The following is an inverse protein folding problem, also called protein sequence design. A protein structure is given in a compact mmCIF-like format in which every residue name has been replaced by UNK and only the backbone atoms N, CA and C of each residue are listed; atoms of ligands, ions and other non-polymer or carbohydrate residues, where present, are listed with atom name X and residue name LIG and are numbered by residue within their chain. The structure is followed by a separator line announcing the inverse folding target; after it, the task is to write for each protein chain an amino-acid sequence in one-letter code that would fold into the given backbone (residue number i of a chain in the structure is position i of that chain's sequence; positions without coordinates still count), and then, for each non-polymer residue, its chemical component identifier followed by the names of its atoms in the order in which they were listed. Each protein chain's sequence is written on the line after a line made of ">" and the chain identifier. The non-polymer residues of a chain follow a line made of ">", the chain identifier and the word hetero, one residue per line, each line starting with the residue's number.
data_IF_874562853775
#
_entry.id   IF_874562853775
#
_cell.length_a   1.000
_cell.length_b   1.000
_cell.length_c   1.000
_cell.angle_alpha   90.00
_cell.angle_beta   90.00
_cell.angle_gamma   90.00
#
_symmetry.space_group_name_H-M   'P 1'
#
loop_
_entity.id
_entity.type
_entity.pdbx_description
1 polymer ?
#
# COMPACT_ATOMS: atom_id res chain seq x y z
N UNK A 1 -7.61 -44.38 62.93
CA UNK A 1 -8.52 -42.84 62.44
C UNK A 1 -7.44 -42.74 61.43
N UNK A 2 -7.36 -42.74 60.16
CA UNK A 2 -6.73 -42.11 59.23
C UNK A 2 -7.69 -41.76 58.11
N UNK A 3 -8.15 -40.21 58.06
CA UNK A 3 -9.20 -40.41 56.82
C UNK A 3 -8.46 -39.62 55.74
N UNK A 4 -8.23 -40.29 54.55
CA UNK A 4 -7.89 -39.76 53.25
C UNK A 4 -8.88 -38.63 52.10
N UNK A 5 -8.84 -37.70 52.54
CA UNK A 5 -9.49 -36.78 51.97
C UNK A 5 -8.75 -36.81 49.91
N UNK A 6 -9.95 -37.03 49.62
CA UNK A 6 -9.70 -37.03 48.04
C UNK A 6 -10.14 -35.77 47.66
N UNK A 7 -8.88 -34.84 47.35
CA UNK A 7 -9.38 -33.72 46.85
C UNK A 7 -9.36 -33.26 45.15
N UNK A 8 -10.15 -33.36 44.65
CA UNK A 8 -10.46 -33.46 43.48
C UNK A 8 -10.53 -32.15 43.02
N UNK A 9 -9.21 -31.79 42.15
CA UNK A 9 -8.56 -30.71 41.47
C UNK A 9 -9.49 -30.66 40.36
N UNK A 10 -10.81 -30.00 39.92
CA UNK A 10 -11.69 -29.38 38.57
C UNK A 10 -10.65 -28.61 38.13
N UNK A 11 -9.78 -29.27 37.12
CA UNK A 11 -9.01 -28.05 35.64
C UNK A 11 -10.16 -27.39 35.22
N UNK A 12 -10.84 -26.12 35.43
CA UNK A 12 -11.14 -25.32 34.57
C UNK A 12 -10.59 -25.20 33.40
N UNK A 13 -10.70 -25.51 32.50
CA UNK A 13 -9.95 -25.63 30.71
C UNK A 13 -10.85 -24.51 30.50
N UNK A 14 -10.45 -23.39 30.87
CA UNK A 14 -10.80 -21.90 30.07
C UNK A 14 -10.75 -22.05 28.49
N UNK A 15 -11.05 -22.26 27.70
CA UNK A 15 -10.84 -22.46 26.38
C UNK A 15 -10.73 -20.79 26.23
N UNK A 16 -9.50 -20.27 26.32
CA UNK A 16 -9.56 -18.74 25.57
C UNK A 16 -10.09 -18.48 23.54
N UNK A 17 -10.63 -18.62 23.00
CA UNK A 17 -10.89 -18.28 21.90
C UNK A 17 -10.25 -17.38 21.47
N UNK A 18 -8.88 -16.94 21.63
CA UNK A 18 -7.72 -16.05 21.06
C UNK A 18 -8.47 -15.82 19.61
N UNK A 19 -9.79 -14.52 19.70
CA UNK A 19 -9.60 -13.75 18.24
C UNK A 19 -8.55 -13.56 17.47
N UNK A 20 -7.43 -14.25 17.01
CA UNK A 20 -6.43 -13.87 16.76
C UNK A 20 -6.74 -13.55 14.66
N UNK A 21 -6.25 -12.92 14.57
CA UNK A 21 -5.73 -12.17 12.91
C UNK A 21 -5.66 -13.43 12.11
N UNK A 22 -5.81 -13.85 11.05
CA UNK A 22 -5.16 -15.15 10.63
C UNK A 22 -4.60 -14.54 9.25
N UNK A 23 -3.32 -14.86 9.08
CA UNK A 23 -2.55 -14.59 7.81
C UNK A 23 -2.34 -15.37 6.92
N UNK A 24 -2.85 -15.44 5.66
CA UNK A 24 -2.79 -16.23 4.30
C UNK A 24 -1.28 -15.59 3.49
N UNK A 25 -0.70 -16.57 2.97
CA UNK A 25 0.56 -16.23 2.57
C UNK A 25 0.40 -16.37 0.98
N UNK A 26 1.43 -15.53 0.02
CA UNK A 26 1.77 -16.05 -1.32
C UNK A 26 0.72 -16.84 -2.54
N UNK A 27 -0.70 -15.89 -1.74
CA UNK A 27 -2.05 -15.46 -2.81
C UNK A 27 -1.45 -15.18 -4.11
N UNK A 28 -1.80 -15.82 -5.04
CA UNK A 28 -1.68 -15.21 -7.08
C UNK A 28 -2.77 -14.64 -7.38
N UNK A 29 -2.15 -13.61 -7.19
CA UNK A 29 -3.24 -11.95 -7.76
C UNK A 29 -3.01 -12.19 -9.75
N UNK A 30 -2.02 -12.98 -10.37
CA UNK A 30 -2.06 -12.64 -11.81
C UNK A 30 -2.20 -13.88 -12.57
N UNK A 31 -2.68 -15.06 -11.62
CA UNK A 31 -2.82 -16.21 -11.97
C UNK A 31 -2.10 -17.37 -12.68
N UNK A 32 -0.98 -16.92 -12.68
CA UNK A 32 -0.01 -17.49 -13.28
C UNK A 32 1.28 -17.98 -12.25
N UNK A 33 1.84 -18.40 -12.55
CA UNK A 33 3.22 -19.16 -11.12
C UNK A 33 4.56 -18.71 -11.69
N UNK A 34 4.66 -17.92 -13.05
CA UNK A 34 5.54 -17.43 -13.81
C UNK A 34 4.85 -16.12 -15.07
N UNK A 35 5.55 -15.06 -15.26
CA UNK A 35 5.26 -14.05 -15.78
C UNK A 35 6.24 -13.37 -16.96
N UNK A 36 6.11 -12.49 -17.63
CA UNK A 36 6.59 -12.18 -18.47
C UNK A 36 6.36 -10.72 -18.81
N UNK A 37 7.45 -9.84 -18.17
CA UNK A 37 7.11 -8.49 -18.25
C UNK A 37 7.89 -7.82 -19.42
N UNK A 38 7.95 -5.93 -19.61
CA UNK A 38 8.56 -5.80 -20.86
C UNK A 38 10.38 -5.64 -21.23
N UNK A 39 10.72 -5.84 -19.79
CA UNK A 39 12.33 -6.36 -19.65
C UNK A 39 12.59 -7.86 -19.30
N UNK A 40 11.82 -8.71 -19.23
CA UNK A 40 12.30 -9.98 -18.80
C UNK A 40 11.17 -10.92 -18.80
N UNK A 41 11.73 -12.08 -19.58
CA UNK A 41 10.54 -13.75 -19.52
C UNK A 41 10.64 -14.61 -18.33
N UNK A 42 9.92 -15.38 -17.61
CA UNK A 42 9.82 -16.38 -17.12
C UNK A 42 10.66 -16.04 -15.76
N UNK A 43 9.95 -14.89 -15.55
CA UNK A 43 9.93 -14.52 -14.13
C UNK A 43 8.98 -14.82 -12.86
N UNK A 44 9.06 -15.27 -12.01
CA UNK A 44 8.55 -16.14 -10.73
C UNK A 44 7.32 -14.93 -10.62
N UNK A 45 5.93 -15.39 -10.45
CA UNK A 45 5.07 -14.09 -10.41
C UNK A 45 4.82 -13.67 -9.08
N UNK A 46 4.51 -12.24 -8.78
CA UNK A 46 4.60 -12.06 -7.35
C UNK A 46 3.48 -12.46 -7.03
N UNK A 47 3.15 -12.31 -5.67
CA UNK A 47 1.78 -13.00 -5.08
C UNK A 47 1.72 -11.71 -3.72
N UNK A 48 0.51 -11.81 -3.07
CA UNK A 48 0.50 -11.35 -2.06
C UNK A 48 -0.09 -11.74 -0.99
N UNK A 49 0.24 -11.10 0.34
CA UNK A 49 -0.52 -11.76 1.50
C UNK A 49 -1.28 -10.89 2.41
N UNK A 50 -2.41 -11.77 2.98
CA UNK A 50 -3.45 -11.02 3.38
C UNK A 50 -3.60 -11.25 5.32
N UNK A 51 -3.75 -10.09 5.84
CA UNK A 51 -3.85 -10.31 6.87
C UNK A 51 -5.64 -10.17 7.55
N UNK A 52 -6.10 -11.10 7.84
CA UNK A 52 -7.63 -10.99 7.94
C UNK A 52 -7.97 -10.46 9.66
N UNK A 53 -8.88 -9.88 10.02
CA UNK A 53 -9.56 -9.60 11.13
C UNK A 53 -10.07 -11.04 11.88
N UNK A 54 -10.55 -10.33 13.72
CA UNK A 54 -11.19 -11.82 13.60
C UNK A 54 -12.59 -11.80 12.96
N UNK A 55 -12.82 -13.16 12.81
CA UNK A 55 -14.49 -13.25 12.37
C UNK A 55 -15.44 -12.95 13.07
N UNK A 56 -16.48 -11.87 13.22
CA UNK A 56 -17.37 -11.62 13.99
C UNK A 56 -18.67 -11.16 12.94
N UNK A 57 -18.93 -11.83 11.82
CA UNK A 57 -19.41 -11.88 10.64
C UNK A 57 -19.70 -10.72 10.01
N UNK A 58 -19.04 -9.57 10.38
CA UNK A 58 -18.84 -7.90 9.55
C UNK A 58 -17.90 -7.81 8.66
N UNK A 59 -18.55 -7.28 7.75
CA UNK A 59 -17.52 -7.28 6.35
C UNK A 59 -17.18 -5.82 7.28
N UNK A 60 -15.48 -5.78 6.76
CA UNK A 60 -14.51 -4.38 7.31
C UNK A 60 -14.24 -4.00 6.18
N UNK A 61 -13.46 -2.74 6.52
CA UNK A 61 -12.78 -1.94 5.16
C UNK A 61 -11.65 -2.81 5.02
N UNK A 62 -11.09 -2.40 3.51
CA UNK A 62 -10.21 -3.08 3.27
C UNK A 62 -8.93 -2.24 3.11
N UNK A 63 -7.66 -2.27 3.46
CA UNK A 63 -6.36 -1.45 3.13
C UNK A 63 -5.60 -2.50 2.31
N UNK A 64 -4.89 -1.86 0.64
CA UNK A 64 -3.88 -2.56 0.51
C UNK A 64 -2.82 -1.79 0.34
N UNK A 65 -1.24 -2.22 0.99
CA UNK A 65 -0.38 -1.42 1.23
C UNK A 65 0.88 -1.93 0.29
N UNK A 66 1.29 -1.07 -0.21
CA UNK A 66 2.56 -1.71 -1.22
C UNK A 66 3.63 -0.89 -0.83
N UNK A 67 4.96 -1.53 -0.80
CA UNK A 67 5.77 -1.21 -0.14
C UNK A 67 7.03 -0.39 -1.17
N UNK A 68 7.70 0.39 -0.25
CA UNK A 68 8.91 1.01 -1.10
C UNK A 68 10.07 0.22 -1.27
N UNK A 69 10.93 1.55 -1.94
CA UNK A 69 12.64 0.30 -2.03
C UNK A 69 13.29 0.97 -3.53
N UNK A 70 12.92 1.81 -3.31
CA UNK A 70 13.46 2.81 -4.78
C UNK A 70 13.17 2.18 -6.21
N UNK A 71 11.95 1.10 -6.16
CA UNK A 71 11.10 0.45 -7.27
C UNK A 71 12.30 -1.09 -7.50
N UNK A 72 13.66 -0.99 -7.04
CA UNK A 72 14.56 -2.39 -7.19
C UNK A 72 14.70 -3.03 -5.89
N UNK A 73 14.21 -2.49 -4.99
CA UNK A 73 14.14 -3.18 -3.69
C UNK A 73 13.18 -3.21 -2.57
N UNK A 74 13.46 -3.96 -1.69
CA UNK A 74 11.95 -4.52 -0.77
C UNK A 74 11.01 -5.56 -0.80
N UNK A 75 10.03 -5.94 -0.02
CA UNK A 75 9.64 -6.99 0.16
C UNK A 75 8.31 -6.58 0.84
N UNK A 76 7.25 -7.19 0.36
CA UNK A 76 6.04 -7.50 1.17
C UNK A 76 6.28 -8.16 2.66
N UNK A 77 6.99 -8.73 2.79
CA UNK A 77 7.07 -9.86 3.97
C UNK A 77 7.58 -8.52 5.31
N UNK A 78 8.66 -7.72 4.58
CA UNK A 78 8.92 -6.88 6.11
C UNK A 78 7.91 -6.60 6.57
N UNK A 79 6.60 -5.83 6.07
CA UNK A 79 5.56 -5.26 6.89
C UNK A 79 4.58 -6.10 7.60
N UNK A 80 4.94 -7.82 7.60
CA UNK A 80 3.69 -8.12 8.48
C UNK A 80 3.29 -7.73 9.87
N UNK A 81 4.32 -6.81 10.27
CA UNK A 81 4.03 -6.03 11.64
C UNK A 81 2.64 -5.01 10.94
N UNK A 82 2.86 -4.17 10.13
CA UNK A 82 1.68 -2.98 9.50
C UNK A 82 0.58 -4.37 9.10
N UNK A 83 0.31 -4.98 8.41
CA UNK A 83 -0.74 -5.93 8.48
C UNK A 83 -1.36 -6.31 9.52
N UNK A 84 -0.69 -7.06 9.98
CA UNK A 84 -1.10 -7.63 11.73
C UNK A 84 -1.58 -6.55 12.26
N UNK A 85 -1.22 -5.39 12.10
CA UNK A 85 -1.81 -4.03 13.16
C UNK A 85 -2.95 -3.43 12.43
N UNK A 86 -3.19 -3.41 11.34
CA UNK A 86 -4.65 -3.19 10.48
C UNK A 86 -5.28 -4.32 10.54
N UNK A 87 -5.13 -5.39 11.12
CA UNK A 87 -6.44 -6.85 11.08
C UNK A 87 -6.23 -6.59 12.58
N UNK A 88 -6.00 -6.26 13.51
CA UNK A 88 -6.02 -6.29 14.80
C UNK A 88 -7.11 -4.75 15.40
N UNK A 89 -6.94 -3.89 14.28
CA UNK A 89 -7.96 -2.63 14.71
C UNK A 89 -9.78 -2.74 13.65
N UNK A 90 -9.42 -4.21 12.94
CA UNK A 90 -11.03 -4.52 11.89
C UNK A 90 -10.35 -3.92 10.81
N UNK A 91 -9.61 -4.15 10.26
CA UNK A 91 -9.28 -3.67 8.68
C UNK A 91 -8.78 -4.61 8.24
N UNK A 92 -8.78 -5.35 6.45
CA UNK A 92 -8.50 -6.27 6.08
C UNK A 92 -6.88 -6.05 5.38
N UNK A 93 -6.46 -6.33 5.97
CA UNK A 93 -4.78 -5.58 4.77
C UNK A 93 -4.21 -6.39 4.04
N UNK A 94 -4.03 -5.93 2.65
CA UNK A 94 -3.47 -7.05 1.59
C UNK A 94 -1.98 -6.37 1.25
N UNK A 95 -0.87 -6.80 1.31
CA UNK A 95 0.10 -6.53 0.60
C UNK A 95 0.50 -7.30 0.15
N UNK A 96 0.28 -6.75 -1.57
CA UNK A 96 1.38 -7.52 -3.23
C UNK A 96 2.62 -6.90 -2.67
N UNK A 97 3.27 -8.28 -3.67
CA UNK A 97 4.99 -7.39 -3.83
C UNK A 97 4.25 -7.42 -5.36
N UNK A 98 5.16 -6.97 -5.81
CA UNK A 98 5.85 -6.61 -7.23
C UNK A 98 6.96 -6.68 -8.00
N UNK A 99 7.25 -7.22 -9.31
CA UNK A 99 8.59 -7.85 -9.82
C UNK A 99 9.47 -6.24 -10.15
N UNK A 100 10.63 -6.43 -9.28
CA UNK A 100 11.32 -5.41 -9.29
C UNK A 100 12.11 -4.73 -10.38
N UNK A 101 13.02 -3.33 -10.69
CA UNK A 101 13.69 -3.20 -11.64
C UNK A 101 14.75 -4.16 -11.11
N UNK A 102 15.90 -4.51 -12.47
CA UNK A 102 15.97 -4.11 -13.52
C UNK A 102 15.16 -5.51 -14.35
N UNK A 103 14.16 -5.89 -13.45
CA UNK A 103 13.28 -6.85 -14.35
C UNK A 103 11.70 -6.52 -14.45
N UNK A 104 11.50 -5.41 -14.40
CA UNK A 104 10.31 -4.70 -14.65
C UNK A 104 10.53 -2.88 -14.41
N UNK A 105 9.65 -2.49 -15.84
CA UNK A 105 9.68 -1.35 -15.71
C UNK A 105 8.70 -0.30 -14.51
N UNK A 106 8.80 0.77 -14.32
CA UNK A 106 7.53 1.56 -13.59
C UNK A 106 6.37 0.90 -14.22
N UNK A 107 6.05 0.93 -15.47
CA UNK A 107 4.76 0.72 -16.13
C UNK A 107 4.46 -0.85 -15.60
N UNK A 108 5.02 -1.63 -15.80
CA UNK A 108 5.12 -3.22 -15.88
C UNK A 108 4.65 -3.27 -13.62
N UNK A 109 5.26 -2.46 -12.96
CA UNK A 109 4.71 -2.65 -11.74
C UNK A 109 3.52 -1.56 -10.91
N UNK A 110 3.05 -0.87 -12.44
CA UNK A 110 2.22 -0.20 -12.08
C UNK A 110 0.71 -0.78 -12.36
N UNK A 111 1.08 -1.40 -13.35
CA UNK A 111 0.23 -2.66 -14.12
C UNK A 111 -0.23 -3.66 -13.12
N UNK A 112 0.82 -4.28 -12.64
CA UNK A 112 1.06 -5.44 -11.60
C UNK A 112 -0.05 -5.14 -10.64
N UNK A 113 0.22 -3.73 -9.70
CA UNK A 113 -0.31 -3.27 -8.58
C UNK A 113 -1.81 -2.86 -8.89
N UNK A 114 -2.14 -2.34 -10.18
CA UNK A 114 -3.76 -2.35 -10.64
C UNK A 114 -4.15 -3.51 -10.43
N UNK A 115 -3.34 -4.60 -11.21
CA UNK A 115 -3.92 -6.36 -11.03
C UNK A 115 -4.35 -6.48 -9.76
N UNK A 116 -3.50 -6.39 -8.86
CA UNK A 116 -3.72 -6.69 -7.09
C UNK A 116 -4.81 -6.10 -6.53
N UNK A 117 -4.45 -4.84 -7.12
CA UNK A 117 -6.36 -4.11 -6.78
C UNK A 117 -7.64 -4.69 -6.85
N UNK A 118 -7.59 -4.88 -8.53
CA UNK A 118 -8.40 -5.72 -9.07
C UNK A 118 -9.29 -6.68 -8.64
N UNK A 119 -7.59 -7.57 -8.42
CA UNK A 119 -7.79 -9.18 -7.47
C UNK A 119 -9.01 -8.85 -5.92
N UNK A 120 -7.57 -7.84 -4.95
CA UNK A 120 -8.61 -7.68 -3.97
C UNK A 120 -9.53 -7.38 -4.32
N UNK A 121 -10.45 -6.27 -4.88
CA UNK A 121 -12.02 -5.86 -4.82
C UNK A 121 -12.81 -7.14 -4.98
N UNK A 122 -12.19 -8.29 -6.44
CA UNK A 122 -13.16 -9.19 -6.81
C UNK A 122 -13.06 -10.29 -5.16
N UNK A 123 -12.29 -10.33 -4.95
CA UNK A 123 -11.72 -11.38 -3.65
C UNK A 123 -12.03 -11.32 -1.79
N UNK A 124 -12.04 -9.71 -1.82
CA UNK A 124 -11.57 -9.14 -0.26
C UNK A 124 -13.01 -10.19 0.82
N UNK A 125 -14.15 -10.47 0.27
CA UNK A 125 -15.78 -10.80 0.61
C UNK A 125 -14.66 -12.16 1.34
N UNK A 126 -14.37 -12.74 0.53
CA UNK A 126 -14.32 -14.26 1.01
C UNK A 126 -12.99 -13.97 2.61
N UNK A 127 -12.47 -12.99 2.69
CA UNK A 127 -11.45 -12.43 4.08
C UNK A 127 -12.21 -11.80 4.84
N UNK A 128 -12.89 -11.63 4.62
CA UNK A 128 -13.87 -10.60 5.41
C UNK A 128 -14.26 -8.81 5.14
N UNK A 129 -13.69 -8.87 3.69
CA UNK A 129 -13.36 -6.98 3.71
C UNK A 129 -14.69 -6.78 2.86
N UNK A 130 -14.84 -5.67 3.31
CA UNK A 130 -15.92 -4.50 2.04
C UNK A 130 -15.31 -4.59 0.89
N UNK A 131 -15.77 -5.10 -0.17
CA UNK A 131 -15.40 -4.75 -1.58
C UNK A 131 -15.63 -3.23 -2.23
N UNK A 132 -16.63 -2.75 -1.34
CA UNK A 132 -16.90 -1.37 -1.28
C UNK A 132 -16.25 -0.27 -1.10
N UNK A 133 -15.21 -0.80 0.13
CA UNK A 133 -14.53 -0.04 0.96
C UNK A 133 -13.14 -0.51 0.78
N UNK A 134 -12.67 0.01 -0.50
CA UNK A 134 -11.14 -0.32 -0.38
C UNK A 134 -10.35 1.02 -0.30
N UNK A 135 -9.40 0.89 0.09
CA UNK A 135 -8.43 1.66 0.40
C UNK A 135 -7.22 1.46 -0.01
N UNK A 136 -5.98 2.22 -0.40
CA UNK A 136 -4.56 2.11 -0.85
C UNK A 136 -3.76 2.79 -0.40
N UNK A 137 -2.36 2.08 0.03
CA UNK A 137 -1.93 3.43 0.52
C UNK A 137 -0.21 2.49 0.30
N UNK A 138 0.76 3.56 0.16
CA UNK A 138 2.33 2.85 -0.08
C UNK A 138 3.34 3.94 0.34
N UNK A 139 4.18 3.43 1.20
CA UNK A 139 5.75 4.12 1.26
C UNK A 139 6.42 4.29 -0.01
N UNK A 140 7.29 5.81 0.03
CA UNK A 140 7.99 6.03 -1.00
C UNK A 140 7.67 5.38 -2.15
N UNK A 141 8.66 4.79 -3.09
CA UNK A 141 8.25 3.98 -4.27
C UNK A 141 6.73 3.02 -4.51
N UNK A 142 6.44 2.73 -3.22
CA UNK A 142 4.88 2.24 -3.07
C UNK A 142 3.36 3.42 -3.21
N UNK A 143 4.02 4.20 -2.67
CA UNK A 143 3.36 6.32 -3.05
C UNK A 143 2.92 6.13 -4.04
N UNK A 144 4.22 5.98 -4.57
CA UNK A 144 3.68 6.65 -6.28
C UNK A 144 2.96 5.36 -7.02
N UNK A 145 3.17 4.20 -6.99
CA UNK A 145 2.94 3.15 -7.14
C UNK A 145 1.46 2.66 -7.12
N UNK A 146 0.71 3.18 -6.19
CA UNK A 146 -0.29 2.95 -5.83
C UNK A 146 -1.64 4.25 -6.45
N UNK A 147 -0.97 5.55 -6.26
CA UNK A 147 -1.49 6.63 -7.00
C UNK A 147 -1.18 6.30 -8.22
N UNK A 148 -0.33 5.67 -9.27
CA UNK A 148 -0.11 5.94 -10.39
C UNK A 148 -1.38 4.71 -10.92
N UNK A 149 -1.36 3.82 -10.10
CA UNK A 149 -2.20 2.37 -10.43
C UNK A 149 -3.59 3.24 -10.57
N UNK A 150 -4.08 3.90 -9.31
CA UNK A 150 -5.35 4.14 -9.58
C UNK A 150 -6.21 5.35 -10.18
N UNK A 151 -4.87 6.35 -10.38
CA UNK A 151 -5.48 7.75 -11.05
C UNK A 151 -5.06 7.58 -12.44
N UNK A 152 -3.98 6.70 -13.50
CA UNK A 152 -3.44 6.85 -14.44
C UNK A 152 -4.57 6.16 -15.12
N UNK A 153 -5.56 6.46 -15.84
CA UNK A 153 -6.73 5.65 -16.64
C UNK A 153 -6.19 4.33 -17.59
N UNK A 154 -4.87 4.26 -18.26
CA UNK A 154 -4.58 3.09 -18.79
C UNK A 154 -4.61 1.78 -17.90
N UNK A 155 -4.82 1.99 -16.45
CA UNK A 155 -4.65 0.99 -16.04
C UNK A 155 -5.88 0.07 -15.71
N UNK A 156 -7.03 0.59 -16.30
CA UNK A 156 -8.66 0.11 -15.89
C UNK A 156 -9.13 0.10 -14.83
N UNK A 157 -8.36 1.11 -13.43
CA UNK A 157 -9.08 1.08 -11.97
C UNK A 157 -9.98 1.96 -12.41
N UNK A 158 -11.58 1.74 -12.32
CA UNK A 158 -12.41 3.17 -12.03
C UNK A 158 -11.66 3.61 -10.42
N UNK A 159 -11.58 4.87 -10.46
CA UNK A 159 -11.30 5.44 -9.58
C UNK A 159 -12.73 5.30 -8.31
N UNK A 160 -13.20 6.14 -8.81
CA UNK A 160 -14.97 5.94 -8.00
C UNK A 160 -15.00 4.50 -7.04
N UNK A 161 -14.36 3.14 -7.21
CA UNK A 161 -14.45 2.18 -6.70
C UNK A 161 -13.50 2.44 -5.60
N UNK A 162 -12.32 2.96 -5.60
CA UNK A 162 -11.32 3.55 -4.57
C UNK A 162 -11.81 4.36 -3.56
N UNK A 163 -11.85 3.97 -2.10
CA UNK A 163 -12.74 5.24 -1.02
C UNK A 163 -11.56 5.79 -0.60
N UNK A 164 -10.14 5.63 -1.28
CA UNK A 164 -9.00 7.15 -0.62
C UNK A 164 -8.14 6.40 -0.67
N UNK A 165 -6.87 7.11 -0.84
CA UNK A 165 -5.63 7.03 -0.92
C UNK A 165 -4.84 7.62 0.13
N UNK A 166 -4.16 6.94 0.53
CA UNK A 166 -3.06 7.38 1.85
C UNK A 166 -1.41 6.99 1.71
N UNK A 167 -0.98 8.69 1.47
CA UNK A 167 0.41 8.34 1.00
C UNK A 167 1.36 8.60 1.67
N UNK A 168 2.52 7.39 2.01
CA UNK A 168 2.99 7.90 3.20
C UNK A 168 4.56 7.96 2.86
N UNK A 169 5.03 9.66 2.39
CA UNK A 169 6.19 10.03 2.28
C UNK A 169 6.26 9.91 0.69
N UNK A 170 5.38 9.79 -0.12
CA UNK A 170 5.42 8.73 -1.44
C UNK A 170 6.59 9.61 -2.10
N UNK A 171 7.59 9.20 -2.70
CA UNK A 171 7.98 9.26 -3.54
C UNK A 171 7.73 9.10 -5.63
N UNK A 172 8.11 9.87 -5.90
CA UNK A 172 7.77 9.92 -8.12
C UNK A 172 6.57 10.74 -8.18
N UNK A 173 5.78 11.36 -7.17
CA UNK A 173 4.29 11.95 -7.82
C UNK A 173 4.76 12.94 -9.03
N UNK A 174 6.17 13.17 -9.21
CA UNK A 174 5.97 14.04 -10.70
C UNK A 174 7.70 13.75 -11.21
N UNK A 175 7.57 12.42 -11.83
CA UNK A 175 9.14 11.83 -12.05
C UNK A 175 8.78 12.79 -13.41
N UNK A 176 8.62 13.66 -14.21
CA UNK A 176 8.72 14.41 -15.40
C UNK A 176 9.43 15.78 -14.79
N UNK A 177 9.04 16.06 -13.97
CA UNK A 177 9.83 17.35 -13.44
C UNK A 177 11.38 16.92 -12.94
N UNK A 178 11.30 16.03 -12.25
CA UNK A 178 12.51 15.30 -11.30
C UNK A 178 13.28 14.67 -12.70
N UNK A 179 12.91 13.92 -13.23
CA UNK A 179 13.75 13.36 -14.83
C UNK A 179 14.57 14.33 -15.59
N UNK A 180 13.56 15.52 -15.41
CA UNK A 180 14.19 16.69 -16.66
C UNK A 180 15.17 17.05 -15.96
N UNK A 181 15.34 17.02 -14.73
CA UNK A 181 16.72 18.01 -13.89
C UNK A 181 18.10 17.14 -13.38
N UNK A 182 17.36 15.53 -14.25
CA UNK A 182 17.88 14.49 -13.38
C UNK A 182 17.69 13.35 -14.13
N UNK A 183 18.26 13.54 -15.28
CA UNK A 183 17.98 12.06 -16.19
C UNK A 183 18.81 10.89 -15.74
N UNK A 184 17.49 9.98 -15.96
CA UNK A 184 17.65 8.05 -15.89
C UNK A 184 19.33 7.91 -16.08
N UNK A 185 19.92 7.29 -15.11
CA UNK A 185 21.29 6.58 -15.35
C UNK A 185 21.31 5.30 -15.33
N UNK A 186 22.18 4.65 -15.05
CA UNK A 186 22.34 3.07 -14.75
C UNK A 186 22.05 2.81 -13.30
N UNK A 187 22.47 3.60 -12.81
CA UNK A 187 22.49 3.78 -11.34
C UNK A 187 20.97 3.30 -10.70
N UNK A 188 21.05 2.24 -9.82
CA UNK A 188 19.96 1.64 -9.35
C UNK A 188 18.90 1.24 -10.51
N UNK A 189 19.08 1.03 -12.13
CA UNK A 189 18.64 0.75 -12.87
C UNK A 189 17.29 1.62 -13.41
N UNK A 190 17.88 2.94 -12.99
CA UNK A 190 16.79 4.21 -13.40
C UNK A 190 16.35 4.46 -15.01
N UNK A 191 17.64 3.80 -16.02
CA UNK A 191 17.76 3.88 -17.17
C UNK A 191 16.39 2.62 -17.49
N UNK A 192 16.24 1.79 -16.85
CA UNK A 192 15.38 0.18 -17.27
C UNK A 192 14.08 1.05 -16.68
N UNK A 193 13.86 1.38 -15.21
CA UNK A 193 13.03 1.63 -14.84
C UNK A 193 11.85 2.80 -15.32
N UNK A 194 12.82 3.87 -15.90
CA UNK A 194 12.06 5.08 -16.37
C UNK A 194 11.62 5.12 -18.13
N UNK A 195 13.13 4.45 -18.54
CA UNK A 195 13.01 4.71 -20.14
C UNK A 195 14.13 6.15 -20.06
N UNK A 196 14.79 6.50 -21.28
CA UNK A 196 15.46 7.91 -21.51
C UNK A 196 14.05 8.61 -22.34
N UNK A 197 12.75 8.30 -22.66
CA UNK A 197 12.04 8.90 -23.10
C UNK A 197 11.05 10.17 -22.18
N UNK A 198 11.14 11.34 -22.37
CA UNK A 198 10.57 12.43 -21.29
C UNK A 198 9.17 12.16 -21.60
N UNK A 199 9.12 11.59 -22.60
CA UNK A 199 6.74 11.20 -22.72
C UNK A 199 6.34 10.49 -21.83
N UNK A 200 7.16 9.17 -21.39
CA UNK A 200 7.00 8.40 -20.91
C UNK A 200 7.49 8.96 -19.13
N UNK A 201 7.89 10.21 -19.14
CA UNK A 201 7.85 10.37 -17.36
C UNK A 201 7.00 10.85 -16.58
N UNK A 202 6.01 11.72 -17.81
CA UNK A 202 4.55 12.49 -17.59
C UNK A 202 3.51 11.14 -17.42
N UNK A 203 3.87 10.17 -18.08
CA UNK A 203 2.55 9.01 -18.40
C UNK A 203 3.02 8.71 -16.70
N UNK A 204 4.46 8.45 -16.11
CA UNK A 204 4.94 7.91 -14.95
C UNK A 204 4.35 8.82 -13.90
N UNK A 205 3.82 9.94 -13.93
CA UNK A 205 3.63 11.05 -13.03
C UNK A 205 2.13 10.89 -12.70
N UNK A 206 1.89 10.53 -11.38
CA UNK A 206 0.68 10.76 -10.69
C UNK A 206 -0.20 12.29 -11.05
N UNK A 207 0.60 13.13 -10.75
CA UNK A 207 0.22 14.48 -10.52
C UNK A 207 -0.78 15.26 -11.70
N UNK A 208 -0.33 14.29 -12.93
CA UNK A 208 -0.63 14.71 -14.58
C UNK A 208 -2.35 13.91 -14.87
N UNK A 209 -2.98 13.24 -13.71
CA UNK A 209 -4.00 12.63 -13.73
C UNK A 209 -5.17 12.97 -12.70
N UNK A 210 -4.71 13.78 -11.67
CA UNK A 210 -5.41 14.43 -10.62
C UNK A 210 -6.74 15.22 -11.52
N UNK A 211 -7.92 14.67 -11.04
CA UNK A 211 -9.05 14.89 -11.63
C UNK A 211 -10.47 15.26 -10.97
N UNK A 212 -11.49 15.80 -11.13
CA UNK A 212 -12.82 15.41 -10.51
C UNK A 212 -13.29 13.74 -9.71
N UNK A 213 -13.01 13.44 -10.47
CA UNK A 213 -12.81 11.79 -9.89
C UNK A 213 -11.52 10.96 -8.92
N UNK A 214 -10.44 11.55 -8.91
CA UNK A 214 -9.43 11.33 -7.93
C UNK A 214 -10.13 10.69 -6.58
N UNK A 215 -9.49 9.74 -5.89
CA UNK A 215 -10.19 9.46 -4.47
C UNK A 215 -9.64 10.71 -3.57
N UNK A 216 -10.05 10.84 -2.26
CA UNK A 216 -9.76 11.52 -1.36
C UNK A 216 -8.65 11.15 -1.11
N UNK A 217 -7.61 12.63 -0.52
CA UNK A 217 -5.84 11.52 -0.86
C UNK A 217 -6.03 12.77 0.81
N UNK A 218 -5.31 11.33 1.73
CA UNK A 218 -4.36 11.90 3.08
C UNK A 218 -2.99 11.39 2.98
N UNK A 219 -2.17 12.75 3.46
CA UNK A 219 -0.63 12.70 2.71
C UNK A 219 0.31 12.87 3.91
N UNK A 220 1.19 12.29 4.36
CA UNK A 220 2.39 12.37 5.34
C UNK A 220 3.31 12.79 4.45
N UNK A 221 4.07 13.56 5.22
CA UNK A 221 5.15 14.42 4.89
C UNK A 221 6.63 14.39 5.69
N UNK A 222 7.56 13.97 5.40
CA UNK A 222 8.63 14.00 6.84
C UNK A 222 9.46 15.23 5.98
N UNK A 223 9.36 16.13 7.42
CA UNK A 223 10.06 17.43 7.27
C UNK A 223 11.61 17.33 7.06
N UNK A 224 12.22 16.15 7.40
CA UNK A 224 13.44 15.97 6.67
C UNK A 224 13.82 14.84 5.98
N UNK A 225 12.72 14.92 4.97
CA UNK A 225 12.88 13.40 4.17
C UNK A 225 13.56 14.47 2.88
N UNK A 226 13.97 13.45 1.79
CA UNK A 226 15.00 13.75 0.79
C UNK A 226 14.19 14.98 -0.57
N UNK A 227 15.05 16.23 -0.72
CA UNK A 227 14.61 17.02 -1.01
C UNK A 227 13.81 16.92 -2.70
N UNK A 228 13.81 15.59 -3.38
CA UNK A 228 13.27 14.98 -4.40
C UNK A 228 11.38 14.87 -4.08
N UNK A 229 11.57 14.11 -2.73
CA UNK A 229 10.23 13.89 -2.23
C UNK A 229 9.52 14.87 -2.33
N UNK A 230 9.85 16.02 -1.20
CA UNK A 230 9.63 17.24 -0.54
C UNK A 230 8.99 18.36 -1.64
N UNK A 231 9.55 18.27 -2.87
CA UNK A 231 9.58 18.84 -4.16
C UNK A 231 8.21 18.25 -4.96
N UNK A 232 8.57 16.79 -4.92
CA UNK A 232 7.49 16.64 -5.61
C UNK A 232 6.01 16.44 -5.14
N UNK A 233 6.23 16.41 -3.73
CA UNK A 233 4.82 16.08 -2.65
C UNK A 233 4.02 17.59 -2.77
N UNK A 234 4.98 18.53 -3.02
CA UNK A 234 4.26 20.17 -2.38
C UNK A 234 3.75 20.58 -3.62
N UNK A 235 4.21 19.81 -5.31
CA UNK A 235 3.20 20.55 -6.16
C UNK A 235 2.47 19.35 -6.49
N UNK A 236 2.37 18.26 -5.81
CA UNK A 236 1.30 17.05 -6.06
C UNK A 236 0.25 18.07 -5.12
N UNK A 237 0.82 18.46 -3.98
CA UNK A 237 -0.26 19.14 -3.07
C UNK A 237 -1.27 20.05 -3.70
N UNK A 238 -0.71 21.05 -5.00
CA UNK A 238 -0.70 22.27 -5.24
C UNK A 238 -1.95 22.15 -6.51
N UNK A 239 -1.16 21.14 -6.72
CA UNK A 239 -2.12 20.83 -7.63
C UNK A 239 -3.72 19.77 -7.17
N UNK A 240 -3.34 19.24 -6.49
CA UNK A 240 -4.78 18.16 -5.61
C UNK A 240 -5.53 19.27 -4.65
N UNK A 241 -5.27 19.96 -4.67
CA UNK A 241 -6.23 21.34 -3.78
C UNK A 241 -7.24 21.57 -4.73
N UNK A 242 -6.90 21.89 -6.03
CA UNK A 242 -8.00 22.50 -6.78
C UNK A 242 -8.80 21.78 -7.14
N UNK A 243 -9.08 20.49 -7.02
CA UNK A 243 -10.04 19.22 -6.91
C UNK A 243 -10.42 19.25 -5.44
N UNK A 244 -9.71 19.14 -4.51
CA UNK A 244 -9.59 18.70 -3.14
C UNK A 244 -9.12 19.57 -2.20
N UNK A 245 -9.99 21.10 -1.95
CA UNK A 245 -9.66 21.92 -1.07
C UNK A 245 -9.19 21.40 0.00
N UNK A 246 -9.87 20.25 0.78
CA UNK A 246 -9.80 20.27 1.72
C UNK A 246 -8.90 18.68 2.24
N UNK A 247 -7.79 18.67 1.51
CA UNK A 247 -7.00 17.40 1.48
C UNK A 247 -5.73 17.71 2.32
N UNK A 248 -5.51 16.57 3.24
CA UNK A 248 -5.24 16.54 4.37
C UNK A 248 -3.59 16.43 3.80
N UNK A 249 -3.15 16.97 4.60
CA UNK A 249 -1.28 16.56 5.00
C UNK A 249 -0.99 16.98 6.48
N UNK A 250 -0.32 15.96 6.77
CA UNK A 250 0.10 15.66 8.06
C UNK A 250 1.93 15.48 7.98
N UNK A 251 2.59 16.55 8.45
CA UNK A 251 3.83 16.90 8.42
C UNK A 251 4.47 16.64 9.41
N UNK A 252 5.65 15.11 9.44
CA UNK A 252 6.31 14.63 10.53
C UNK A 252 7.67 15.28 11.21
N UNK A 253 8.35 15.11 12.12
CA UNK A 253 9.83 15.62 12.22
C UNK A 253 10.69 14.42 11.87
N UNK A 254 10.74 13.57 11.05
CA UNK A 254 11.12 12.63 10.69
C UNK A 254 12.07 12.75 9.30
N UNK A 255 13.20 11.80 8.97
CA UNK A 255 13.68 11.30 7.60
C UNK A 255 13.21 10.71 7.06
N UNK A 256 12.95 10.05 5.84
CA UNK A 256 12.16 9.45 5.17
C UNK A 256 12.04 7.59 5.35
N UNK A 257 13.05 6.83 5.87
CA UNK A 257 13.02 5.70 6.36
C UNK A 257 12.15 5.29 7.74
N UNK A 258 12.14 6.54 8.70
CA UNK A 258 11.91 6.24 9.70
C UNK A 258 10.41 6.81 9.72
N UNK A 259 9.75 7.04 8.65
CA UNK A 259 8.09 7.71 8.01
C UNK A 259 7.26 5.71 7.90
N UNK A 260 7.89 5.01 7.79
CA UNK A 260 7.73 3.39 7.77
C UNK A 260 7.88 2.77 9.52
N UNK A 261 8.65 3.08 9.75
CA UNK A 261 8.71 2.26 11.29
C UNK A 261 8.13 2.92 12.11
N UNK A 262 7.26 3.84 12.23
CA UNK A 262 6.36 4.38 13.24
C UNK A 262 4.99 3.54 13.03
N UNK A 263 4.78 2.57 12.35
CA UNK A 263 4.01 1.83 12.19
C UNK A 263 4.14 0.39 12.63
N UNK A 264 5.38 0.39 13.20
CA UNK A 264 5.88 -0.71 13.81
C UNK A 264 5.47 -1.58 15.02
N UNK A 265 4.18 0.10 15.83
CA UNK A 265 3.54 -0.17 17.06
C UNK A 265 2.26 0.30 16.79
N UNK A 266 1.16 -0.81 17.19
CA UNK A 266 0.18 -0.36 16.79
C UNK A 266 -0.67 0.24 17.48
N UNK A 267 0.20 0.75 18.61
CA UNK A 267 -0.40 1.74 19.28
C UNK A 267 0.04 3.33 18.90
N UNK A 268 0.59 3.45 17.97
CA UNK A 268 0.79 4.91 16.83
C UNK A 268 -0.64 5.46 16.62
N UNK A 269 -0.37 7.12 16.93
CA UNK A 269 -1.99 7.83 16.21
C UNK A 269 -1.99 7.28 14.63
N UNK A 270 -0.68 7.28 14.92
CA UNK A 270 -1.44 6.75 12.93
C UNK A 270 -2.21 5.75 12.28
N UNK A 271 -2.32 5.15 12.91
CA UNK A 271 -3.32 4.38 12.73
C UNK A 271 -4.68 4.72 12.71
N UNK A 272 -5.17 5.75 14.18
CA UNK A 272 -5.89 5.97 14.16
C UNK A 272 -6.22 7.34 13.37
N UNK A 273 -5.55 8.32 12.78
CA UNK A 273 -5.51 8.60 11.78
C UNK A 273 -6.12 8.34 10.70
N UNK A 274 -5.13 7.62 10.06
CA UNK A 274 -6.20 6.32 8.84
C UNK A 274 -7.20 6.00 8.98
N UNK A 275 -7.80 5.83 10.33
CA UNK A 275 -9.08 4.88 10.63
C UNK A 275 -9.79 6.22 10.21
N UNK A 276 -10.21 7.23 11.44
CA UNK A 276 -10.30 8.49 11.16
C UNK A 276 -10.77 8.63 9.45
N UNK A 277 -9.23 8.96 8.83
CA UNK A 277 -9.89 9.21 7.42
C UNK A 277 -10.79 8.08 6.32
N UNK A 278 -10.33 6.93 7.03
CA UNK A 278 -11.29 6.09 6.26
C UNK A 278 -12.84 6.37 6.44
N UNK A 279 -13.22 6.12 8.00
CA UNK A 279 -14.42 6.30 8.72
C UNK A 279 -15.07 7.67 7.79
N UNK A 280 -14.49 8.64 7.63
CA UNK A 280 -15.03 9.89 6.97
C UNK A 280 -15.08 9.46 5.18
N UNK A 281 -15.18 8.36 4.80
CA UNK A 281 -15.39 8.21 3.15
C UNK A 281 -16.41 7.18 3.33
N UNK A 282 -17.43 6.88 4.31
CA UNK A 282 -18.22 5.53 4.79
C UNK A 282 -19.31 6.10 3.99
#
# INVERSE_FOLDING_TARGET
>A
MRLYIYITIAILSVTMLSCSSAKHKNISYLGAETITTSQAKNLAAPTLNIYEPSRDNKKVPVIIYVHGGNWNQGKKEIYWWLGRNFAQKDILAVLPGYTLSPNATYDDQAAQIAKAIAWTKENAAQYGGDPNKIFVTGHSAGGHLVALAVMNPKYNINQEDISGIILNDAAGLDMYHYLSENPPSVSDNYNTTWTTNPELWKDASPIYFINDKTPPILSYVGSKTYPSITVANNRFKEELIKFQPDARRITLDKKHVPMITQYIFGSNNRYDEIIQFMSEQE
#
